data_IF_637445253003
#
_entry.id   IF_637445253003
#
_cell.length_a   1.000
_cell.length_b   1.000
_cell.length_c   1.000
_cell.angle_alpha   90.00
_cell.angle_beta   90.00
_cell.angle_gamma   90.00
#
_symmetry.space_group_name_H-M   'P 1'
#
loop_
_entity.id
_entity.type
_entity.pdbx_description
1 polymer ?
#
# COMPACT_ATOMS: atom_id res chain seq x y z
N UNK A 1 24.97 -6.85 -4.85
CA UNK A 1 23.45 -6.15 -3.88
C UNK A 1 23.96 -5.18 -2.94
N UNK A 2 23.32 -3.67 -2.76
CA UNK A 2 22.96 -3.18 -1.77
C UNK A 2 22.97 -3.33 -0.03
N UNK A 3 23.42 -2.71 0.79
CA UNK A 3 23.38 -2.98 1.88
C UNK A 3 21.32 -2.70 1.71
N UNK A 4 20.94 -3.79 2.62
CA UNK A 4 19.50 -3.05 3.45
C UNK A 4 19.59 -2.94 4.77
N UNK A 5 18.73 -2.06 4.93
CA UNK A 5 19.01 -0.93 5.85
C UNK A 5 17.58 -1.09 6.73
N UNK A 6 17.64 -1.45 7.83
CA UNK A 6 15.94 -1.55 8.80
C UNK A 6 15.94 -0.07 9.52
N UNK A 7 15.46 0.70 8.67
CA UNK A 7 14.59 2.11 9.30
C UNK A 7 13.51 1.98 9.73
N UNK A 8 12.50 2.99 9.90
CA UNK A 8 11.41 3.24 10.05
C UNK A 8 10.39 1.92 11.29
N UNK A 9 9.57 1.23 10.74
CA UNK A 9 9.08 -0.28 11.19
C UNK A 9 9.77 -1.10 11.47
N UNK A 10 11.03 -1.34 10.61
CA UNK A 10 11.55 -1.59 11.10
C UNK A 10 13.33 -1.69 11.59
N UNK A 11 13.09 -0.30 11.77
CA UNK A 11 14.30 -0.14 13.09
C UNK A 11 14.27 -1.19 14.08
N UNK A 12 15.45 -1.23 15.32
CA UNK A 12 15.74 -1.97 16.35
C UNK A 12 15.97 -0.73 17.37
N UNK A 13 15.73 0.51 17.34
CA UNK A 13 15.63 1.68 17.96
C UNK A 13 14.22 2.05 18.24
N UNK A 14 14.04 2.04 19.58
CA UNK A 14 12.50 2.30 20.43
C UNK A 14 12.33 3.36 20.18
N UNK A 15 13.44 4.38 19.94
CA UNK A 15 13.51 5.76 19.73
C UNK A 15 12.90 6.22 18.23
N UNK A 16 12.88 4.76 16.71
CA UNK A 16 12.36 5.10 15.99
C UNK A 16 11.15 4.03 15.71
N UNK A 17 11.16 3.24 16.73
CA UNK A 17 9.99 1.85 16.30
C UNK A 17 9.71 1.90 18.03
N UNK A 18 8.45 2.60 18.32
CA UNK A 18 8.44 2.34 19.61
C UNK A 18 7.76 0.88 20.30
N UNK A 19 7.18 0.40 18.96
CA UNK A 19 6.18 -0.89 19.31
C UNK A 19 6.55 -2.08 19.02
N UNK A 20 7.33 -1.78 17.74
CA UNK A 20 8.21 -2.73 16.94
C UNK A 20 9.59 -3.29 16.65
N UNK A 21 10.55 -2.52 17.67
CA UNK A 21 11.81 -2.57 17.95
C UNK A 21 12.63 -3.40 18.40
N UNK A 22 11.62 -4.46 19.30
CA UNK A 22 12.56 -5.99 19.42
C UNK A 22 11.49 -6.82 18.83
N UNK A 23 11.12 -6.89 17.54
CA UNK A 23 10.55 -7.93 16.93
C UNK A 23 11.21 -8.71 16.26
N UNK A 24 11.16 -9.70 15.76
CA UNK A 24 11.71 -10.61 14.61
C UNK A 24 11.49 -9.80 13.31
N UNK A 25 12.18 -9.38 12.32
CA UNK A 25 12.47 -8.50 11.39
C UNK A 25 12.65 -9.30 10.13
N UNK A 26 11.98 -9.44 9.08
CA UNK A 26 12.25 -9.82 7.59
C UNK A 26 12.15 -8.74 6.69
N UNK A 27 12.66 -8.28 5.50
CA UNK A 27 12.10 -7.88 4.65
C UNK A 27 12.36 -8.35 3.45
N UNK A 28 11.77 -8.91 2.42
CA UNK A 28 11.66 -9.95 1.13
C UNK A 28 11.68 -8.77 -0.03
N UNK A 29 12.83 -8.98 -0.47
CA UNK A 29 13.11 -8.48 -2.01
C UNK A 29 12.04 -8.68 -2.77
N UNK A 30 11.32 -7.87 -3.18
CA UNK A 30 10.14 -7.85 -4.36
C UNK A 30 11.24 -7.88 -5.64
N UNK A 31 10.85 -8.63 -6.35
CA UNK A 31 11.62 -9.42 -7.80
C UNK A 31 9.97 -9.58 -9.00
N UNK A 32 9.27 -9.88 -8.52
CA UNK A 32 8.64 -10.76 -9.36
C UNK A 32 7.72 -9.92 -10.48
N UNK A 33 7.22 -8.40 -10.00
CA UNK A 33 6.47 -7.75 -10.79
C UNK A 33 5.20 -7.78 -10.93
N UNK A 34 4.85 -8.60 -9.98
CA UNK A 34 3.30 -8.08 -10.22
C UNK A 34 2.35 -8.60 -8.57
N UNK A 35 3.32 -7.36 -7.43
CA UNK A 35 2.66 -7.38 -6.25
C UNK A 35 3.12 -9.10 -5.41
N UNK A 36 3.83 -9.99 -6.03
CA UNK A 36 4.13 -11.30 -5.25
C UNK A 36 2.77 -12.43 -6.09
N UNK A 37 2.05 -11.88 -7.56
CA UNK A 37 0.90 -12.78 -7.20
C UNK A 37 1.57 -13.29 -8.76
N UNK A 38 1.99 -13.15 -9.95
CA UNK A 38 2.20 -13.75 -10.80
C UNK A 38 2.57 -15.11 -10.71
N UNK A 39 2.50 -15.51 -11.81
CA UNK A 39 2.38 -17.29 -12.17
C UNK A 39 2.80 -17.76 -13.83
N UNK A 40 2.70 -16.40 -14.82
CA UNK A 40 2.98 -16.15 -16.06
C UNK A 40 4.31 -16.51 -16.52
N UNK A 41 4.53 -17.18 -18.14
CA UNK A 41 5.96 -17.67 -18.48
C UNK A 41 6.03 -16.94 -19.53
N UNK A 42 6.57 -16.20 -20.12
CA UNK A 42 6.67 -15.28 -21.47
C UNK A 42 7.98 -15.78 -22.07
N UNK A 43 7.25 -16.95 -23.40
CA UNK A 43 9.14 -17.78 -24.13
C UNK A 43 9.63 -17.21 -25.06
N UNK A 44 9.23 -16.08 -25.23
CA UNK A 44 9.66 -15.22 -26.44
C UNK A 44 10.55 -14.52 -25.85
N UNK A 45 10.72 -14.04 -24.54
CA UNK A 45 11.67 -13.73 -23.52
C UNK A 45 12.25 -14.06 -22.84
N UNK A 46 12.13 -15.33 -22.49
CA UNK A 46 12.22 -16.34 -21.72
C UNK A 46 12.22 -15.81 -20.27
N UNK A 47 10.94 -15.34 -20.16
CA UNK A 47 10.86 -14.45 -18.76
C UNK A 47 9.48 -15.47 -18.09
N UNK A 48 10.15 -15.43 -16.08
CA UNK A 48 9.44 -16.00 -15.28
C UNK A 48 9.06 -15.16 -14.56
N UNK A 49 7.51 -14.90 -14.34
CA UNK A 49 6.86 -14.13 -13.41
C UNK A 49 6.16 -15.50 -12.64
N UNK A 50 6.77 -15.42 -11.39
CA UNK A 50 7.12 -15.74 -10.53
C UNK A 50 6.48 -15.85 -9.12
N UNK A 51 6.29 -14.47 -8.77
CA UNK A 51 5.35 -13.83 -7.52
C UNK A 51 4.94 -15.01 -6.55
N UNK A 52 3.54 -15.90 -6.89
CA UNK A 52 3.35 -16.74 -6.00
C UNK A 52 4.17 -17.37 -5.47
N UNK A 53 5.05 -18.58 -6.23
CA UNK A 53 6.06 -19.09 -5.93
C UNK A 53 6.88 -18.55 -4.87
N UNK A 54 6.95 -17.41 -5.47
CA UNK A 54 8.51 -17.19 -4.79
C UNK A 54 7.84 -16.52 -2.96
N UNK A 55 6.63 -16.01 -2.69
CA UNK A 55 5.81 -15.73 -2.02
C UNK A 55 5.67 -17.06 -0.90
N UNK A 56 5.20 -18.23 -1.88
CA UNK A 56 5.03 -19.54 -0.97
C UNK A 56 6.64 -20.12 -0.45
N UNK A 57 7.28 -19.96 -1.07
CA UNK A 57 8.72 -20.58 -0.76
C UNK A 57 9.11 -19.69 0.25
N UNK A 58 8.92 -18.38 -0.01
CA UNK A 58 9.76 -17.80 1.24
C UNK A 58 8.82 -17.96 2.67
N UNK A 59 7.44 -17.90 2.26
CA UNK A 59 6.57 -18.13 3.23
C UNK A 59 6.82 -19.21 4.58
N UNK A 60 6.87 -20.77 3.88
CA UNK A 60 7.58 -22.16 4.41
C UNK A 60 8.82 -21.64 4.85
N UNK A 61 9.94 -20.92 4.06
CA UNK A 61 11.40 -21.39 5.00
C UNK A 61 11.13 -20.28 5.71
N UNK A 62 10.49 -19.32 6.44
CA UNK A 62 10.21 -18.23 7.23
C UNK A 62 9.76 -19.40 8.69
N UNK A 63 8.32 -19.83 8.28
CA UNK A 63 7.98 -20.55 8.97
C UNK A 63 8.83 -21.97 9.51
N UNK A 64 9.59 -22.05 8.64
CA UNK A 64 11.00 -23.56 9.32
C UNK A 64 12.04 -22.60 10.54
N UNK A 65 11.95 -21.53 10.28
CA UNK A 65 12.90 -20.34 11.10
C UNK A 65 12.55 -20.14 11.86
N UNK A 66 11.15 -20.34 12.56
CA UNK A 66 10.98 -20.24 13.76
C UNK A 66 9.69 -18.81 13.87
N UNK A 67 9.00 -18.61 12.76
CA UNK A 67 7.91 -17.77 12.70
C UNK A 67 6.95 -18.61 13.16
N UNK A 68 7.04 -19.95 12.63
CA UNK A 68 5.56 -20.88 13.20
C UNK A 68 5.53 -20.94 14.71
N UNK A 69 6.09 -20.38 15.28
CA UNK A 69 6.23 -20.23 16.91
C UNK A 69 5.38 -18.97 17.24
N UNK A 70 5.57 -17.74 16.38
CA UNK A 70 5.06 -16.55 16.77
C UNK A 70 3.90 -16.74 17.18
N UNK A 71 3.89 -15.88 18.40
CA UNK A 71 2.23 -15.04 19.36
C UNK A 71 1.63 -14.10 18.47
N UNK A 72 2.42 -13.18 17.97
CA UNK A 72 1.99 -12.26 17.01
C UNK A 72 2.71 -11.63 15.51
N UNK A 73 2.20 -11.48 14.84
CA UNK A 73 2.91 -12.01 13.63
C UNK A 73 1.65 -10.04 12.69
N UNK A 74 2.49 -9.72 12.00
CA UNK A 74 2.52 -8.48 10.93
C UNK A 74 2.94 -8.53 9.35
N UNK A 75 1.78 -8.95 8.69
CA UNK A 75 2.58 -8.92 7.37
C UNK A 75 2.61 -7.23 6.74
N UNK A 76 3.45 -6.51 6.71
CA UNK A 76 3.43 -4.94 6.24
C UNK A 76 4.44 -5.10 4.55
N UNK A 77 4.44 -3.75 4.00
CA UNK A 77 5.11 -3.65 2.92
C UNK A 77 4.09 -2.24 2.53
N UNK A 78 5.10 -1.56 1.40
CA UNK A 78 4.90 -0.29 0.65
C UNK A 78 4.81 -0.41 -0.66
N UNK A 79 4.10 0.32 -1.53
CA UNK A 79 3.76 0.39 -2.46
C UNK A 79 3.24 -0.92 -3.39
N UNK A 80 3.91 -1.26 -3.94
CA UNK A 80 3.84 -3.22 -5.40
C UNK A 80 3.60 -3.94 -3.54
N UNK A 81 4.67 -3.72 -2.73
CA UNK A 81 4.48 -4.54 -1.64
C UNK A 81 3.22 -4.17 -0.30
N UNK A 82 2.77 -3.00 -0.31
CA UNK A 82 1.78 -2.34 0.36
C UNK A 82 -0.11 -3.55 -0.62
N UNK A 83 0.61 -3.38 -1.55
CA UNK A 83 -0.67 -4.02 -2.55
C UNK A 83 -0.29 -5.70 -2.08
N UNK A 84 0.76 -6.25 -2.54
CA UNK A 84 1.28 -7.58 -1.65
C UNK A 84 0.81 -8.28 -0.20
N UNK A 85 0.77 -7.03 0.70
CA UNK A 85 0.37 -6.81 1.81
C UNK A 85 -1.43 -7.08 2.05
N UNK A 86 -2.33 -6.58 0.77
CA UNK A 86 -3.51 -6.58 0.59
C UNK A 86 -3.80 -8.08 -0.06
N UNK A 87 -3.69 -8.44 -1.02
CA UNK A 87 -3.80 -9.67 -1.51
C UNK A 87 -3.39 -11.11 -0.93
N UNK A 88 -2.51 -10.84 -0.21
CA UNK A 88 -1.58 -12.02 0.46
C UNK A 88 -2.36 -11.89 1.92
N UNK A 89 -3.11 -10.74 2.49
CA UNK A 89 -3.13 -10.75 3.89
C UNK A 89 -4.01 -12.40 4.29
N UNK A 90 -4.93 -12.54 3.86
CA UNK A 90 -5.53 -14.56 4.23
C UNK A 90 -4.77 -14.84 4.41
N UNK A 91 -3.94 -15.25 2.99
CA UNK A 91 -3.12 -16.35 2.84
C UNK A 91 -1.93 -16.28 4.00
N UNK A 92 -1.35 -15.28 4.34
CA UNK A 92 -0.33 -15.08 5.33
C UNK A 92 -1.37 -15.21 6.85
N UNK A 93 -1.98 -14.87 7.05
CA UNK A 93 -3.23 -15.26 8.29
C UNK A 93 -3.09 -16.94 8.52
N UNK A 94 -3.54 -17.48 7.46
CA UNK A 94 -3.85 -18.92 7.20
C UNK A 94 -2.35 -19.83 8.00
N UNK A 95 -1.47 -19.35 7.97
CA UNK A 95 -0.39 -20.01 8.35
C UNK A 95 -0.28 -19.82 9.84
N UNK A 96 -0.76 -19.17 10.55
CA UNK A 96 -1.19 -19.36 11.86
C UNK A 96 -2.02 -20.20 12.31
N UNK A 97 -1.84 -20.69 14.01
CA UNK A 97 -3.20 -21.54 14.54
C UNK A 97 -3.55 -19.95 15.16
N UNK A 98 -5.11 -20.54 15.21
CA UNK A 98 -5.99 -19.18 15.63
C UNK A 98 -5.52 -18.49 16.63
N UNK A 99 -4.92 -19.02 17.74
CA UNK A 99 -3.90 -18.48 19.00
C UNK A 99 -3.29 -17.20 18.38
N UNK A 100 -2.74 -17.26 17.19
CA UNK A 100 -1.45 -15.64 16.94
C UNK A 100 -2.35 -15.20 16.17
N UNK A 101 -2.28 -14.10 17.02
CA UNK A 101 -2.91 -12.58 16.12
C UNK A 101 -1.84 -12.34 15.02
N UNK A 102 -2.54 -11.98 13.93
CA UNK A 102 -2.42 -11.73 13.12
C UNK A 102 -2.92 -10.00 12.41
N UNK A 103 -2.01 -9.33 11.95
CA UNK A 103 -2.69 -8.67 11.04
C UNK A 103 -1.82 -7.83 10.13
N UNK A 104 -2.28 -7.08 9.27
CA UNK A 104 -2.08 -6.65 7.58
C UNK A 104 -1.52 -4.90 7.59
N UNK A 105 -0.69 -4.73 7.44
CA UNK A 105 -0.38 -3.35 7.10
C UNK A 105 -0.05 -2.97 5.37
N UNK A 106 -1.00 -2.10 4.92
CA UNK A 106 -0.92 -1.68 3.22
C UNK A 106 -0.23 -0.25 3.91
N UNK A 107 1.25 0.31 3.20
CA UNK A 107 1.94 1.47 3.62
C UNK A 107 1.53 1.95 1.44
N UNK A 108 0.93 2.82 1.48
CA UNK A 108 0.84 3.70 0.14
C UNK A 108 0.29 2.42 -1.13
N UNK A 109 -0.24 0.99 -0.33
CA UNK A 109 -0.99 -0.14 -1.77
C UNK A 109 -2.00 -0.07 -2.34
N UNK A 110 -2.70 1.16 -1.36
CA UNK A 110 -4.29 1.31 -2.06
C UNK A 110 -4.10 2.01 -3.58
N UNK A 111 -4.12 1.31 -4.32
CA UNK A 111 -3.94 1.93 -5.54
C UNK A 111 -5.83 1.59 -6.35
N UNK A 112 -6.20 2.86 -6.39
CA UNK A 112 -7.39 3.55 -7.08
C UNK A 112 -8.41 3.46 -8.89
N UNK A 113 -8.31 2.39 -8.78
CA UNK A 113 -9.13 2.89 -10.54
C UNK A 113 -9.47 4.02 -10.88
N UNK A 114 -8.73 4.62 -11.18
CA UNK A 114 -8.94 6.43 -11.16
C UNK A 114 -9.08 6.78 -12.93
N UNK A 115 -9.37 7.51 -13.52
CA UNK A 115 -10.02 8.47 -14.54
C UNK A 115 -8.69 9.27 -14.23
N UNK A 116 -7.79 9.16 -15.75
CA UNK A 116 -6.61 10.01 -15.97
C UNK A 116 -7.20 11.51 -16.53
N UNK A 117 -6.42 12.36 -16.85
CA UNK A 117 -6.51 13.91 -16.92
C UNK A 117 -7.06 14.02 -18.66
N UNK A 118 -6.82 12.96 -19.45
CA UNK A 118 -7.39 12.97 -20.37
C UNK A 118 -8.85 12.36 -20.58
N UNK A 119 -9.27 11.65 -19.29
CA UNK A 119 -10.45 10.92 -20.03
C UNK A 119 -10.47 9.59 -19.94
N UNK A 120 -9.27 9.34 -19.68
CA UNK A 120 -9.20 7.71 -19.91
C UNK A 120 -8.68 6.72 -18.82
N UNK A 121 -8.22 5.98 -18.88
CA UNK A 121 -8.60 4.68 -17.78
C UNK A 121 -6.56 4.05 -17.87
N UNK A 122 -5.64 4.90 -18.20
CA UNK A 122 -4.24 4.68 -17.66
C UNK A 122 -3.87 3.52 -17.14
N UNK A 123 -4.46 3.93 -16.01
CA UNK A 123 -3.80 2.68 -14.67
C UNK A 123 -4.34 1.32 -14.75
N UNK A 124 -5.69 1.27 -15.17
CA UNK A 124 -6.33 -0.01 -15.40
C UNK A 124 -5.64 -0.64 -16.87
N UNK A 125 -5.39 0.49 -18.01
CA UNK A 125 -4.55 -0.53 -19.06
C UNK A 125 -3.10 -1.20 -18.42
N UNK A 126 -2.67 -0.52 -17.69
CA UNK A 126 -1.48 -0.69 -17.06
C UNK A 126 -1.52 -2.06 -16.04
N UNK A 127 -2.94 -2.09 -15.43
CA UNK A 127 -2.48 -3.21 -14.80
C UNK A 127 -3.63 -4.35 -15.41
N UNK A 128 -4.00 -4.22 -17.17
CA UNK A 128 -4.44 -5.33 -17.52
C UNK A 128 -3.06 -6.33 -18.12
N UNK A 129 -2.33 -5.28 -18.44
CA UNK A 129 -1.03 -5.41 -18.95
C UNK A 129 -0.02 -5.84 -18.15
N UNK A 130 0.06 -5.83 -16.55
CA UNK A 130 0.39 -6.76 -15.64
C UNK A 130 -0.37 -8.32 -15.53
N UNK A 131 -1.39 -8.37 -15.17
CA UNK A 131 -2.31 -9.34 -15.22
C UNK A 131 -2.49 -10.39 -15.95
N UNK A 132 -2.52 -10.02 -17.52
CA UNK A 132 -2.49 -10.51 -18.22
C UNK A 132 -0.74 -11.05 -18.77
N UNK A 133 0.28 -10.41 -19.01
CA UNK A 133 1.64 -10.73 -19.33
C UNK A 133 1.80 -11.82 -17.79
N UNK A 134 1.86 -11.75 -16.22
CA UNK A 134 2.28 -12.41 -15.59
C UNK A 134 1.42 -13.37 -14.83
N UNK A 135 0.50 -13.42 -15.65
CA UNK A 135 -0.68 -14.65 -15.22
C UNK A 135 -1.47 -14.45 -14.13
N UNK A 136 -1.39 -13.47 -13.63
CA UNK A 136 -1.86 -12.88 -12.16
C UNK A 136 -3.10 -13.47 -11.72
N UNK A 137 -4.60 -14.06 -12.98
CA UNK A 137 -5.76 -14.31 -12.50
C UNK A 137 -5.82 -15.25 -11.77
N UNK A 138 -5.22 -16.24 -11.84
CA UNK A 138 -5.39 -17.37 -10.90
C UNK A 138 -5.20 -17.33 -9.65
N UNK A 139 -4.06 -16.38 -9.28
CA UNK A 139 -3.87 -15.83 -8.00
C UNK A 139 -4.83 -14.91 -6.88
N UNK A 140 -5.72 -14.25 -7.67
CA UNK A 140 -6.66 -13.59 -7.40
C UNK A 140 -7.75 -13.86 -6.79
N UNK A 141 -8.62 -13.21 -5.72
CA UNK A 141 -9.82 -13.64 -4.91
C UNK A 141 -10.37 -14.34 -5.30
N UNK A 142 -11.07 -15.61 -5.49
CA UNK A 142 -12.30 -16.13 -6.30
C UNK A 142 -13.90 -15.34 -6.30
N UNK A 143 -13.73 -14.99 -5.09
CA UNK A 143 -15.28 -14.02 -4.62
C UNK A 143 -14.91 -12.54 -5.56
N UNK A 144 -14.14 -12.71 -6.44
CA UNK A 144 -14.01 -11.35 -7.16
C UNK A 144 -14.31 -11.60 -8.77
N UNK A 145 -12.79 -12.39 -8.56
CA UNK A 145 -12.99 -12.85 -9.97
C UNK A 145 -14.46 -13.79 -10.56
N UNK A 146 -15.42 -14.22 -9.76
CA UNK A 146 -16.17 -14.90 -10.11
C UNK A 146 -17.65 -13.64 -10.87
N UNK A 147 -17.15 -12.49 -10.11
CA UNK A 147 -18.02 -11.65 -10.49
C UNK A 147 -17.51 -10.04 -11.06
N UNK A 148 -16.30 -10.02 -11.70
CA UNK A 148 -15.44 -8.96 -12.09
C UNK A 148 -14.48 -9.63 -13.07
N UNK A 149 -13.85 -9.06 -13.68
CA UNK A 149 -12.71 -9.40 -14.67
C UNK A 149 -11.36 -9.33 -13.68
N UNK A 150 -10.38 -10.10 -14.05
CA UNK A 150 -8.98 -10.31 -13.04
C UNK A 150 -8.36 -8.66 -12.89
N UNK A 151 -8.74 -7.73 -13.75
CA UNK A 151 -7.95 -6.72 -14.10
C UNK A 151 -8.20 -5.94 -12.73
N UNK A 152 -9.62 -5.98 -12.64
CA UNK A 152 -10.34 -5.01 -11.53
C UNK A 152 -9.84 -5.94 -10.20
N UNK A 153 -10.23 -6.79 -10.12
CA UNK A 153 -9.60 -7.96 -8.75
C UNK A 153 -8.46 -7.46 -8.16
N UNK A 154 -7.10 -7.02 -9.53
CA UNK A 154 -6.01 -6.68 -8.51
C UNK A 154 -6.05 -4.77 -8.40
N UNK A 155 -6.99 -4.51 -8.53
CA UNK A 155 -7.18 -3.51 -7.87
C UNK A 155 -7.29 -3.38 -6.19
N UNK A 156 -7.05 -2.84 -5.45
CA UNK A 156 -7.57 -3.22 -3.66
C UNK A 156 -8.67 -2.85 -3.36
N UNK A 157 -9.35 -1.46 -4.12
CA UNK A 157 -10.90 -0.89 -4.12
C UNK A 157 -12.27 -1.72 -3.99
N UNK A 158 -11.98 -2.89 -4.89
CA UNK A 158 -12.72 -4.23 -5.06
C UNK A 158 -12.74 -5.40 -4.20
N UNK A 159 -11.87 -5.52 -3.39
CA UNK A 159 -11.18 -6.17 -2.67
C UNK A 159 -11.08 -6.21 -1.18
N UNK A 160 -10.73 -5.35 -0.45
CA UNK A 160 -9.93 -4.94 0.57
C UNK A 160 -11.16 -4.53 1.51
N UNK A 161 -12.37 -5.05 1.39
CA UNK A 161 -13.66 -4.89 1.94
C UNK A 161 -14.12 -6.20 2.59
N UNK A 162 -13.63 -7.36 1.83
CA UNK A 162 -13.72 -8.58 2.10
C UNK A 162 -12.80 -9.52 2.34
N UNK A 163 -11.32 -9.11 2.77
CA UNK A 163 -10.32 -9.05 3.26
C UNK A 163 -10.87 -9.87 4.76
N UNK A 164 -10.88 -10.88 5.43
CA UNK A 164 -11.01 -11.27 6.46
C UNK A 164 -10.58 -10.99 7.93
N UNK A 165 -8.51 -10.96 7.35
CA UNK A 165 -7.66 -10.77 8.50
C UNK A 165 -8.01 -9.16 8.64
N UNK A 166 -7.76 -8.38 9.80
CA UNK A 166 -7.98 -7.05 10.74
C UNK A 166 -6.42 -6.66 9.34
N UNK A 167 -6.66 -5.58 8.96
CA UNK A 167 -5.98 -4.67 8.13
C UNK A 167 -5.77 -3.46 7.84
N UNK A 168 -4.67 -2.98 8.17
CA UNK A 168 -4.92 -1.48 8.03
C UNK A 168 -4.00 -0.54 6.92
N UNK A 169 -4.73 0.70 6.70
CA UNK A 169 -4.50 1.43 5.48
C UNK A 169 -3.78 2.56 5.97
N UNK A 170 -2.44 2.73 5.72
CA UNK A 170 -2.18 4.00 5.83
C UNK A 170 -1.57 4.17 4.43
N UNK A 171 -1.98 5.45 3.81
CA UNK A 171 -1.99 5.74 2.72
C UNK A 171 -1.75 7.88 2.35
N UNK A 172 -0.81 7.89 1.51
CA UNK A 172 -1.02 9.85 1.40
C UNK A 172 -2.67 9.95 0.12
N UNK A 173 -3.26 10.70 0.88
CA UNK A 173 -4.31 11.21 0.19
C UNK A 173 -4.35 11.84 -1.29
N UNK A 174 -3.00 12.23 -1.37
CA UNK A 174 -2.37 13.03 -2.58
C UNK A 174 -0.76 12.04 -2.62
N UNK A 175 -0.92 10.50 -2.83
CA UNK A 175 0.03 9.91 -3.22
C UNK A 175 0.95 10.08 -4.77
N UNK A 176 1.98 10.68 -4.63
CA UNK A 176 2.70 11.29 -5.53
C UNK A 176 3.09 9.51 -7.14
N UNK A 177 2.90 8.54 -6.61
CA UNK A 177 3.33 7.63 -7.34
C UNK A 177 1.85 7.68 -8.54
N UNK A 178 0.65 7.57 -7.54
CA UNK A 178 -0.38 7.34 -8.33
C UNK A 178 -0.89 8.59 -9.40
N UNK A 179 -0.32 9.95 -8.07
CA UNK A 179 -0.31 11.29 -9.37
C UNK A 179 0.36 11.28 -10.58
N UNK A 180 1.68 10.69 -10.43
CA UNK A 180 2.36 10.81 -11.37
C UNK A 180 2.27 9.57 -12.37
N UNK A 181 1.53 8.23 -11.56
CA UNK A 181 1.83 7.39 -12.89
C UNK A 181 0.22 6.81 -13.36
N UNK A 182 -0.71 7.18 -12.75
CA UNK A 182 -1.95 7.12 -12.62
C UNK A 182 -2.82 8.48 -13.40
N UNK A 183 -2.79 9.17 -12.78
CA UNK A 183 -3.56 10.51 -13.18
C UNK A 183 -3.24 11.22 -14.02
N UNK A 184 -2.11 11.33 -13.77
CA UNK A 184 -1.06 12.62 -15.29
C UNK A 184 0.07 11.51 -15.60
N UNK A 185 -0.02 10.37 -16.20
CA UNK A 185 1.18 9.64 -16.61
C UNK A 185 1.71 10.50 -18.01
N UNK A 186 3.08 10.53 -18.57
CA UNK A 186 3.43 11.26 -19.76
C UNK A 186 2.75 10.56 -20.93
N UNK A 187 2.07 9.90 -21.16
CA UNK A 187 1.39 9.40 -22.12
C UNK A 187 -0.06 10.26 -22.59
N UNK A 188 -0.51 10.80 -21.70
CA UNK A 188 -1.78 11.32 -21.42
C UNK A 188 -1.50 13.07 -21.22
N UNK A 189 -0.36 13.24 -21.08
CA UNK A 189 0.00 14.40 -20.96
C UNK A 189 1.20 15.09 -21.85
N UNK A 190 0.79 14.82 -23.48
CA UNK A 190 1.80 15.05 -24.29
C UNK A 190 2.19 16.68 -24.75
N UNK A 191 1.34 17.59 -23.86
CA UNK A 191 1.53 18.88 -23.94
C UNK A 191 2.29 19.55 -22.36
N UNK A 192 2.91 18.36 -21.54
CA UNK A 192 3.53 18.71 -20.49
C UNK A 192 2.96 19.95 -19.32
N UNK A 193 1.77 20.16 -19.72
CA UNK A 193 0.69 20.94 -18.86
C UNK A 193 0.76 20.41 -17.13
N UNK A 194 1.09 18.74 -16.81
CA UNK A 194 0.94 18.46 -15.13
C UNK A 194 2.15 18.03 -14.89
N UNK A 195 3.41 18.49 -15.71
CA UNK A 195 5.14 18.20 -15.74
C UNK A 195 5.18 18.98 -14.30
N UNK A 196 5.00 20.64 -14.59
CA UNK A 196 5.52 20.93 -12.82
C UNK A 196 4.73 20.47 -11.85
N UNK A 197 3.44 20.40 -11.70
CA UNK A 197 2.59 20.01 -10.57
C UNK A 197 2.97 18.60 -10.03
N UNK A 198 3.14 17.96 -11.17
CA UNK A 198 3.49 16.27 -10.94
C UNK A 198 4.16 15.91 -9.93
N UNK A 199 5.42 16.81 -10.12
CA UNK A 199 6.87 17.03 -9.72
C UNK A 199 7.04 17.47 -8.41
N UNK A 200 6.02 18.88 -8.38
CA UNK A 200 6.52 19.98 -7.20
C UNK A 200 4.18 20.17 -6.66
N UNK A 201 4.04 20.11 -6.21
CA UNK A 201 2.65 20.64 -6.04
C UNK A 201 2.38 21.90 -5.69
N UNK A 202 3.66 22.94 -5.19
CA UNK A 202 3.05 24.21 -4.90
C UNK A 202 3.47 24.72 -6.35
N UNK A 203 3.48 23.81 -7.22
CA UNK A 203 3.85 24.18 -8.63
C UNK A 203 2.45 23.79 -9.65
N UNK A 204 1.47 23.41 -8.76
CA UNK A 204 0.13 23.33 -9.68
C UNK A 204 -0.95 24.20 -9.26
N UNK A 205 -1.91 24.84 -10.86
CA UNK A 205 -2.33 26.15 -10.49
C UNK A 205 -3.60 25.61 -10.36
N UNK A 206 -4.83 26.42 -9.88
CA UNK A 206 -5.45 26.43 -9.12
C UNK A 206 -7.21 24.82 -9.56
N UNK A 207 -6.71 24.68 -11.35
CA UNK A 207 -7.39 24.31 -12.05
C UNK A 207 -7.11 22.65 -11.78
N UNK A 208 -5.64 22.45 -11.81
CA UNK A 208 -4.87 21.34 -11.23
C UNK A 208 -4.96 20.69 -10.14
N UNK A 209 -5.18 22.13 -9.14
CA UNK A 209 -5.38 21.55 -7.45
C UNK A 209 -6.92 21.17 -7.65
N UNK A 210 -8.04 21.58 -8.31
CA UNK A 210 -9.28 21.20 -8.42
C UNK A 210 -9.10 19.19 -8.87
N UNK A 211 -8.23 19.10 -9.60
CA UNK A 211 -8.29 17.87 -9.91
C UNK A 211 -7.75 17.08 -9.13
N UNK A 212 -6.43 17.29 -8.34
CA UNK A 212 -6.20 16.70 -7.24
C UNK A 212 -7.15 16.78 -6.04
N UNK A 213 -8.05 17.16 -5.70
CA UNK A 213 -8.94 17.66 -4.80
C UNK A 213 -9.88 16.49 -5.06
N UNK A 214 -9.97 16.80 -6.21
CA UNK A 214 -10.92 15.04 -6.97
C UNK A 214 -10.55 13.73 -6.88
N UNK A 215 -9.57 13.76 -6.99
CA UNK A 215 -8.45 12.61 -7.23
C UNK A 215 -8.44 11.96 -5.58
N UNK A 216 -8.20 12.93 -4.97
CA UNK A 216 -8.34 12.71 -3.59
C UNK A 216 -9.65 12.13 -2.85
N UNK A 217 -11.03 12.78 -3.33
CA UNK A 217 -12.16 12.41 -3.10
C UNK A 217 -12.96 10.63 -3.66
N UNK A 218 -12.02 10.47 -4.77
CA UNK A 218 -11.63 9.32 -5.38
C UNK A 218 -11.79 7.99 -4.92
N UNK A 219 -10.63 8.38 -3.90
CA UNK A 219 -9.84 7.47 -2.96
C UNK A 219 -10.50 7.22 -1.62
N UNK A 220 -10.94 8.47 -1.15
CA UNK A 220 -11.93 8.39 0.04
C UNK A 220 -13.02 7.41 -0.05
N UNK A 221 -13.80 8.00 -1.79
CA UNK A 221 -15.43 7.01 -1.60
C UNK A 221 -14.81 5.39 -2.29
N UNK A 222 -13.58 5.00 -2.35
CA UNK A 222 -13.66 3.93 -2.78
C UNK A 222 -13.20 3.32 -1.40
N UNK A 223 -12.50 4.04 0.08
CA UNK A 223 -12.47 3.29 1.12
C UNK A 223 -12.99 3.21 2.01
N UNK A 224 -14.44 3.80 1.70
CA UNK A 224 -15.71 4.13 2.63
C UNK A 224 -16.63 1.98 2.90
N UNK A 225 -16.53 1.17 2.13
CA UNK A 225 -16.95 0.13 2.70
C UNK A 225 -15.38 -0.85 3.63
N UNK A 226 -14.35 -0.45 3.17
CA UNK A 226 -13.59 -0.74 4.29
C UNK A 226 -13.17 -0.11 5.59
N UNK A 227 -13.50 1.40 5.21
CA UNK A 227 -13.38 2.21 6.62
C UNK A 227 -14.89 1.81 7.47
N UNK A 228 -15.91 1.45 7.17
CA UNK A 228 -16.97 1.31 7.83
C UNK A 228 -16.66 -0.07 8.88
N UNK A 229 -15.62 -1.41 8.13
CA UNK A 229 -15.33 -2.40 9.51
C UNK A 229 -14.65 -2.06 10.59
N UNK A 230 -15.43 -2.22 11.79
CA UNK A 230 -14.84 -1.86 13.23
C UNK A 230 -13.24 -2.76 13.40
N UNK A 231 -12.81 -3.56 12.85
CA UNK A 231 -12.05 -4.39 12.34
C UNK A 231 -10.43 -3.50 12.31
N UNK A 232 -10.89 -2.90 10.87
CA UNK A 232 -10.30 -2.46 10.43
C UNK A 232 -9.52 -0.91 11.16
N UNK A 233 -8.10 -0.38 10.50
CA UNK A 233 -7.46 1.01 10.52
C UNK A 233 -7.22 1.27 9.74
N UNK A 234 -7.26 2.93 9.62
CA UNK A 234 -6.79 3.52 8.46
C UNK A 234 -6.34 4.73 8.84
N UNK A 235 -4.86 5.21 8.32
CA UNK A 235 -4.23 6.40 8.42
C UNK A 235 -4.22 7.29 7.45
N UNK A 236 -5.05 8.40 6.35
CA UNK A 236 -4.95 8.88 5.48
C UNK A 236 -4.72 10.41 6.02
N UNK A 237 -3.25 10.68 5.43
CA UNK A 237 -2.83 12.16 5.42
C UNK A 237 -2.99 12.70 4.50
N UNK A 238 -2.85 14.04 4.52
CA UNK A 238 -2.80 14.79 3.03
C UNK A 238 -1.49 15.82 2.44
N UNK A 239 -0.60 14.63 2.55
CA UNK A 239 0.77 15.02 2.59
C UNK A 239 1.08 14.14 1.36
N UNK A 240 1.73 15.19 0.10
CA UNK A 240 2.18 14.75 -1.16
C UNK A 240 3.48 13.63 -0.86
N UNK A 241 2.92 12.60 -0.79
CA UNK A 241 4.06 11.43 -0.45
C UNK A 241 3.90 10.23 -0.88
N UNK A 242 4.81 9.64 -1.41
CA UNK A 242 4.22 7.62 -1.39
C UNK A 242 5.57 6.72 -0.95
N UNK A 243 4.54 6.29 0.34
CA UNK A 243 5.32 5.24 0.88
C UNK A 243 6.40 5.85 2.08
N UNK A 244 5.77 5.47 3.57
CA UNK A 244 5.73 6.50 4.68
C UNK A 244 6.57 5.23 6.00
N UNK A 245 6.21 4.10 5.78
CA UNK A 245 6.42 2.99 7.15
C UNK A 245 8.24 3.01 7.18
N UNK A 246 8.80 3.08 6.03
CA UNK A 246 10.15 2.92 6.19
C UNK A 246 11.27 4.03 6.29
N UNK A 247 10.44 5.77 6.07
CA UNK A 247 11.12 6.48 6.45
C UNK A 247 11.20 6.80 7.84
N UNK A 248 12.41 7.00 8.49
CA UNK A 248 11.83 7.80 10.23
C UNK A 248 11.40 9.24 10.54
N UNK A 249 11.61 9.95 9.42
CA UNK A 249 10.90 11.35 9.31
C UNK A 249 9.72 11.05 8.83
N UNK A 250 8.71 10.36 8.67
CA UNK A 250 8.08 9.92 8.40
C UNK A 250 6.96 8.93 9.44
N UNK A 251 7.50 7.74 9.90
CA UNK A 251 6.75 6.81 10.38
C UNK A 251 7.10 7.52 12.67
N UNK A 252 7.89 8.32 12.62
CA UNK A 252 8.30 8.45 14.06
C UNK A 252 9.29 9.77 14.60
N UNK A 253 9.29 10.29 13.79
CA UNK A 253 10.81 11.52 14.09
C UNK A 253 9.69 12.24 14.79
N UNK A 254 10.46 13.28 15.15
CA UNK A 254 9.69 14.43 16.14
C UNK A 254 8.50 15.68 15.46
N UNK A 255 9.28 15.72 14.06
CA UNK A 255 8.78 16.56 13.33
C UNK A 255 7.66 15.26 11.90
N UNK A 256 7.47 14.33 12.55
CA UNK A 256 6.93 13.24 11.74
C UNK A 256 5.29 13.69 11.43
N UNK A 257 4.51 13.48 10.43
CA UNK A 257 3.19 13.92 9.98
C UNK A 257 2.46 12.98 11.02
N UNK A 258 1.42 14.02 11.29
CA UNK A 258 0.29 13.81 12.39
C UNK A 258 -1.03 13.94 12.36
N UNK A 259 -2.32 13.14 12.36
CA UNK A 259 -3.44 13.24 12.01
C UNK A 259 -4.00 13.38 13.51
N UNK A 260 -4.57 14.31 14.01
CA UNK A 260 -5.18 15.07 15.51
C UNK A 260 -4.14 14.69 16.83
N UNK A 261 -2.81 15.14 15.78
CA UNK A 261 -1.66 15.04 17.16
C UNK A 261 -1.31 13.66 17.60
N UNK A 262 -1.72 12.41 16.48
CA UNK A 262 -1.06 11.39 16.45
C UNK A 262 0.10 11.07 15.31
N UNK A 263 1.12 10.56 15.55
CA UNK A 263 2.33 9.95 14.67
C UNK A 263 1.66 8.86 13.59
N UNK A 264 2.22 8.02 12.59
CA UNK A 264 1.98 7.47 12.21
C UNK A 264 2.30 5.82 12.87
N UNK A 265 3.49 5.92 13.68
CA UNK A 265 3.87 4.47 14.25
C UNK A 265 3.19 4.59 15.27
N UNK A 266 2.83 5.48 16.24
CA UNK A 266 1.27 5.26 17.19
C UNK A 266 -0.02 5.08 17.05
N UNK A 267 0.01 5.51 16.01
CA UNK A 267 -2.01 5.34 15.34
C UNK A 267 -1.71 3.43 14.80
N UNK A 268 -0.36 3.23 14.62
CA UNK A 268 -0.10 1.52 13.86
C UNK A 268 -0.55 0.91 15.05
N UNK A 269 0.54 1.10 15.67
CA UNK A 269 0.15 0.58 17.53
C UNK A 269 -0.78 0.59 18.24
N UNK A 270 -1.32 1.32 18.55
CA UNK A 270 -2.50 1.06 19.17
C UNK A 270 -3.67 0.76 18.43
N UNK A 271 -3.67 0.39 17.17
CA UNK A 271 -4.27 -0.41 16.43
C UNK A 271 -4.19 -1.71 16.28
N UNK A 272 -2.70 -2.04 16.05
CA UNK A 272 -1.86 -3.28 16.10
C UNK A 272 -2.45 -4.02 17.99
N UNK A 273 -2.30 -3.41 19.04
CA UNK A 273 -2.28 -4.05 20.14
C UNK A 273 -3.59 -3.93 20.64
N UNK A 274 -4.52 -3.01 20.13
CA UNK A 274 -6.17 -3.17 20.10
C UNK A 274 -5.92 -2.10 21.44
N UNK A 275 -5.11 -1.12 21.50
CA UNK A 275 -5.22 0.03 22.29
C UNK A 275 -6.38 0.81 22.41
N UNK A 276 -6.51 1.39 20.92
CA UNK A 276 -7.70 2.41 20.06
C UNK A 276 -7.93 1.79 18.39
N UNK A 277 -9.38 1.74 18.55
CA UNK A 277 -9.75 1.86 16.81
C UNK A 277 -9.17 3.44 16.42
N UNK A 278 -8.74 2.96 15.21
CA UNK A 278 -7.82 3.91 14.37
C UNK A 278 -8.46 4.34 13.06
N UNK A 279 -9.12 5.41 12.90
CA UNK A 279 -9.74 5.63 11.57
C UNK A 279 -9.44 7.44 11.24
N UNK A 280 -8.13 7.45 11.01
CA UNK A 280 -7.83 9.04 10.59
C UNK A 280 -7.65 9.17 9.34
N UNK A 281 -8.67 10.45 8.84
CA UNK A 281 -8.86 11.12 7.49
C UNK A 281 -8.28 12.28 7.66
N UNK A 282 -6.99 13.25 7.05
CA UNK A 282 -7.17 14.34 7.28
C UNK A 282 -7.66 15.12 6.39
N UNK A 283 -8.03 16.76 6.70
CA UNK A 283 -8.71 17.44 6.00
C UNK A 283 -7.83 17.41 4.88
N UNK A 284 -8.44 18.35 3.54
CA UNK A 284 -7.90 18.62 2.25
C UNK A 284 -6.42 19.76 2.25
N UNK A 285 -5.35 19.44 1.13
CA UNK A 285 -4.49 20.00 1.43
C UNK A 285 -5.07 21.71 1.33
N UNK A 286 -4.28 22.53 1.25
CA UNK A 286 -3.20 22.84 2.40
C UNK A 286 -3.40 22.86 3.74
N UNK A 287 -4.31 21.81 4.84
CA UNK A 287 -4.27 22.19 5.62
C UNK A 287 -3.25 21.77 6.62
N UNK A 288 -2.68 20.30 7.08
CA UNK A 288 -1.84 19.82 7.40
C UNK A 288 -0.18 20.34 7.17
N UNK A 289 0.11 20.90 8.17
CA UNK A 289 1.37 21.84 8.16
C UNK A 289 2.35 20.80 8.86
N UNK A 290 2.02 19.56 9.17
CA UNK A 290 2.99 18.44 9.73
C UNK A 290 3.68 17.56 8.62
N UNK A 291 3.39 18.11 7.30
CA UNK A 291 3.53 17.05 6.05
C UNK A 291 5.18 17.08 6.20
N UNK A 292 5.70 15.94 5.65
CA UNK A 292 6.90 16.06 5.02
C UNK A 292 5.94 15.60 2.98
N UNK A 293 6.43 16.20 2.52
CA UNK A 293 6.14 16.15 1.03
C UNK A 293 7.45 15.54 0.13
N UNK A 294 7.42 14.48 -0.44
CA UNK A 294 8.29 14.58 -1.83
C UNK A 294 8.44 15.25 -2.64
N UNK A 295 7.85 16.10 -2.85
CA UNK A 295 7.42 16.76 -4.24
C UNK A 295 7.40 18.37 -3.59
#
# INVERSE_FOLDING_TARGET
>A
MDKLYFDGILSDKPEQNPDFYNWNRVEVRYCDGASFAGEGFDGEHNLYFRGQRIWSAVMEDLMSKGMRSAKQALLSGCSAGGLASILHCDEFRALFPQTTKVKCLSDAGFFVDLVDISGGHAVRSFYDGVVTLQGVAQNLPKYCTSRMNATSCFFPQYIVANITTPTFLLNAAYDTYQIQQALAPISVDPKETWKACKFNHSACDSNQMQILQGFRNTMLNALQGFAALDKNGHFINSCFTHGQIYDPNKWYSDNSPTIGNKRIATSVGDWYFDRSQVKAIDCAYPCDNTCHHDL
#
